data_IF_922603926470
#
_entry.id   IF_922603926470
#
_cell.length_a   1.000
_cell.length_b   1.000
_cell.length_c   1.000
_cell.angle_alpha   90.00
_cell.angle_beta   90.00
_cell.angle_gamma   90.00
#
_symmetry.space_group_name_H-M   'P 1'
#
loop_
_entity.id
_entity.type
_entity.pdbx_description
1 polymer ?
#
# COMPACT_ATOMS: atom_id res chain seq x y z
N UNK A 1 34.01 -0.42 16.75
CA UNK A 1 33.25 -0.84 15.95
C UNK A 1 31.55 -1.37 16.65
N UNK A 2 30.81 -0.33 15.99
CA UNK A 2 29.40 -0.48 15.94
C UNK A 2 28.68 -1.80 15.21
N UNK A 3 27.97 -2.43 16.04
CA UNK A 3 27.32 -3.73 15.16
C UNK A 3 26.91 -3.44 13.77
N UNK A 4 27.52 -3.92 12.95
CA UNK A 4 26.84 -3.60 11.45
C UNK A 4 25.50 -4.80 11.26
N UNK A 5 24.55 -4.93 11.78
CA UNK A 5 23.64 -5.32 10.37
C UNK A 5 22.08 -4.94 10.84
N UNK A 6 21.39 -4.28 11.86
CA UNK A 6 20.51 -4.18 12.23
C UNK A 6 19.31 -3.43 11.59
N UNK A 7 18.35 -3.64 10.01
CA UNK A 7 17.38 -3.25 9.63
C UNK A 7 16.20 -2.87 11.00
N UNK A 8 15.89 -1.72 11.39
CA UNK A 8 15.18 -1.13 12.10
C UNK A 8 13.83 -0.67 11.65
N UNK A 9 12.85 -1.79 11.13
CA UNK A 9 11.67 -1.29 10.77
C UNK A 9 10.63 -1.65 11.40
N UNK A 10 10.38 -1.11 13.42
CA UNK A 10 9.48 -1.77 14.18
C UNK A 10 7.86 -1.59 13.47
N UNK A 11 7.08 -1.92 13.72
CA UNK A 11 5.42 -1.67 13.30
C UNK A 11 4.81 -0.92 15.00
N UNK A 12 4.58 -0.13 15.40
CA UNK A 12 4.11 0.72 16.14
C UNK A 12 2.78 0.61 16.37
N UNK A 13 2.48 0.17 17.79
CA UNK A 13 0.40 -0.33 17.40
C UNK A 13 -0.37 1.17 16.90
N UNK A 14 0.11 2.32 17.02
CA UNK A 14 -0.20 3.46 16.24
C UNK A 14 -0.22 3.26 15.20
N UNK A 15 0.73 2.67 13.87
CA UNK A 15 0.97 2.78 12.59
C UNK A 15 0.05 1.50 12.52
N UNK A 16 0.20 0.46 13.23
CA UNK A 16 -0.71 -0.75 12.86
C UNK A 16 -2.50 -0.23 12.90
N UNK A 17 -2.84 0.87 13.89
CA UNK A 17 -4.24 0.83 14.35
C UNK A 17 -4.77 1.52 12.57
N UNK A 18 -4.13 2.36 12.40
CA UNK A 18 -4.34 3.63 10.96
C UNK A 18 -3.93 2.77 9.80
N UNK A 19 -3.51 2.10 9.62
CA UNK A 19 -3.05 1.03 8.23
C UNK A 19 -4.38 0.75 7.59
N UNK A 20 -5.32 0.42 8.30
CA UNK A 20 -6.42 -0.39 7.34
C UNK A 20 -7.59 1.15 7.14
N UNK A 21 -7.19 2.15 7.52
CA UNK A 21 -8.46 3.43 6.77
C UNK A 21 -7.88 3.60 5.44
N UNK A 22 -8.46 4.20 4.65
CA UNK A 22 -8.71 4.83 3.63
C UNK A 22 -6.74 5.68 3.27
N UNK A 23 -6.87 6.41 4.42
CA UNK A 23 -5.52 7.19 4.38
C UNK A 23 -4.24 6.54 4.87
N UNK A 24 -4.26 5.73 5.37
CA UNK A 24 -3.68 4.58 5.84
C UNK A 24 -2.69 3.36 4.88
N UNK A 25 -3.97 3.09 3.93
CA UNK A 25 -3.78 2.28 2.79
C UNK A 25 -3.06 3.54 1.60
N UNK A 26 -3.58 5.01 1.54
CA UNK A 26 -2.74 5.90 0.61
C UNK A 26 -1.39 5.89 1.17
N UNK A 27 -0.97 6.08 2.61
CA UNK A 27 0.28 6.58 2.97
C UNK A 27 1.32 5.65 2.55
N UNK A 28 0.68 4.13 2.75
CA UNK A 28 1.50 2.29 2.48
C UNK A 28 2.07 2.70 1.29
N UNK A 29 1.42 3.37 -0.01
CA UNK A 29 1.66 3.28 -1.35
C UNK A 29 2.87 4.38 -1.56
N UNK A 30 2.75 5.42 -0.66
CA UNK A 30 3.90 6.47 -0.99
C UNK A 30 4.57 6.54 0.21
N UNK A 31 4.51 5.95 1.35
CA UNK A 31 5.72 6.04 2.17
C UNK A 31 5.65 4.62 2.97
N UNK A 32 5.89 3.64 2.88
CA UNK A 32 6.41 2.37 3.40
C UNK A 32 7.59 2.35 3.90
N UNK A 33 7.46 1.87 4.98
CA UNK A 33 8.73 0.75 5.54
C UNK A 33 9.16 -0.51 4.88
N UNK A 34 8.46 -1.34 3.89
CA UNK A 34 8.92 -2.33 3.11
C UNK A 34 9.85 -1.84 2.18
N UNK A 35 9.35 -0.29 1.41
CA UNK A 35 10.05 0.02 0.16
C UNK A 35 11.33 0.67 0.78
N UNK A 36 11.22 1.22 2.15
CA UNK A 36 12.81 1.80 2.39
C UNK A 36 13.42 0.93 2.74
N UNK A 37 12.75 -0.10 3.27
CA UNK A 37 13.94 -1.21 3.84
C UNK A 37 14.65 -2.04 2.51
N UNK A 38 13.81 -2.36 1.46
CA UNK A 38 14.40 -2.66 -0.39
C UNK A 38 15.06 -1.64 -0.79
N UNK A 39 15.30 -0.44 -0.49
CA UNK A 39 16.10 0.94 -0.56
C UNK A 39 17.36 0.66 0.18
N UNK A 40 17.21 0.56 1.30
CA UNK A 40 18.70 0.39 2.18
C UNK A 40 19.02 -1.05 1.35
N UNK A 41 18.50 -1.96 1.40
CA UNK A 41 19.47 -3.49 1.23
C UNK A 41 20.41 -3.28 -0.39
N UNK A 42 19.25 -2.65 -1.65
CA UNK A 42 19.86 -2.30 -2.75
C UNK A 42 21.20 -1.54 -2.48
N UNK A 43 21.00 -0.68 -1.31
CA UNK A 43 22.31 0.06 -1.10
C UNK A 43 23.35 -0.55 -1.01
N UNK A 44 22.60 -1.54 -0.55
CA UNK A 44 23.96 -2.19 0.50
C UNK A 44 24.60 -3.58 -0.23
N UNK A 45 24.04 -3.43 -1.63
CA UNK A 45 24.32 -4.34 -2.83
C UNK A 45 23.76 -5.67 -3.31
N UNK A 46 22.19 -5.93 -2.03
CA UNK A 46 21.57 -6.78 -2.10
C UNK A 46 20.70 -6.37 -3.59
N UNK A 47 20.25 -7.80 -4.35
CA UNK A 47 19.48 -8.27 -5.29
C UNK A 47 18.57 -8.01 -4.53
N UNK A 48 17.36 -7.08 -4.95
CA UNK A 48 16.27 -7.12 -4.39
C UNK A 48 15.24 -7.04 -5.89
N UNK A 49 15.13 -7.41 -6.55
CA UNK A 49 14.42 -6.83 -7.85
C UNK A 49 13.26 -7.95 -7.72
N UNK A 50 13.16 -9.10 -7.08
CA UNK A 50 12.08 -9.76 -7.36
C UNK A 50 11.13 -9.38 -5.99
N UNK A 51 11.57 -9.15 -5.11
CA UNK A 51 11.13 -8.53 -3.82
C UNK A 51 10.54 -7.12 -4.39
N UNK A 52 11.25 -6.05 -5.03
CA UNK A 52 10.36 -4.93 -5.57
C UNK A 52 9.49 -4.89 -6.18
N UNK A 53 9.59 -6.30 -6.95
CA UNK A 53 8.49 -6.43 -7.66
C UNK A 53 7.01 -7.17 -7.10
N UNK A 54 7.54 -7.68 -5.95
CA UNK A 54 6.30 -8.14 -5.75
C UNK A 54 5.83 -7.41 -4.75
N UNK A 55 6.56 -6.45 -3.97
CA UNK A 55 5.72 -5.20 -3.49
C UNK A 55 5.13 -4.51 -3.96
N UNK A 56 5.49 -4.43 -5.44
CA UNK A 56 4.53 -3.10 -6.74
C UNK A 56 3.64 -3.59 -6.71
N UNK A 57 3.77 -5.12 -7.03
CA UNK A 57 2.59 -5.96 -7.54
C UNK A 57 0.97 -5.77 -6.57
N UNK A 58 1.71 -5.87 -5.35
CA UNK A 58 0.92 -5.49 -3.91
C UNK A 58 0.13 -4.13 -3.98
N UNK A 59 1.02 -3.08 -3.76
CA UNK A 59 0.16 -1.87 -3.76
C UNK A 59 -0.39 -1.41 -5.71
N UNK A 60 -0.01 -2.19 -6.50
CA UNK A 60 -0.80 -2.01 -7.43
C UNK A 60 -2.01 -2.32 -7.02
N UNK A 61 -1.73 -4.41 -7.15
CA UNK A 61 -3.22 -4.29 -6.43
C UNK A 61 -4.03 -3.25 -5.63
N UNK A 62 -3.64 -2.88 -4.54
CA UNK A 62 -4.36 -2.78 -3.63
C UNK A 62 -4.76 -0.62 -4.29
N UNK A 63 -4.74 -0.37 -5.21
CA UNK A 63 -4.63 1.29 -5.57
C UNK A 63 -5.93 0.67 -6.58
N UNK A 64 -5.73 -0.32 -7.67
CA UNK A 64 -6.55 -0.74 -8.42
C UNK A 64 -7.44 -1.36 -8.01
N UNK A 65 -7.73 -2.09 -6.96
CA UNK A 65 -9.38 -2.60 -6.14
C UNK A 65 -9.76 -1.43 -5.94
N UNK A 66 -9.35 -0.42 -5.19
CA UNK A 66 -10.04 0.46 -4.75
C UNK A 66 -10.69 1.54 -5.97
N UNK A 67 -9.52 1.74 -7.47
CA UNK A 67 -10.61 2.76 -7.91
C UNK A 67 -11.62 1.94 -8.83
N UNK A 68 -11.39 0.31 -9.12
CA UNK A 68 -12.48 -0.31 -9.45
C UNK A 68 -13.75 -0.16 -7.98
N UNK A 69 -13.50 -0.16 -7.27
CA UNK A 69 -14.36 -0.47 -6.05
C UNK A 69 -15.60 0.97 -6.10
N UNK A 70 -14.72 2.11 -6.23
CA UNK A 70 -15.10 3.48 -6.35
C UNK A 70 -15.91 3.48 -7.48
N UNK A 71 -15.66 3.03 -9.10
CA UNK A 71 -16.76 2.47 -10.05
C UNK A 71 -17.37 2.61 -9.67
N UNK A 72 -17.63 0.65 -8.95
CA UNK A 72 -19.17 -0.08 -9.18
C UNK A 72 -20.04 1.12 -8.25
N UNK A 73 -19.55 1.40 -7.02
CA UNK A 73 -20.35 2.66 -6.31
C UNK A 73 -21.02 3.47 -6.94
N UNK A 74 -20.39 4.36 -7.95
CA UNK A 74 -20.40 5.12 -8.74
C UNK A 74 -21.98 4.39 -9.64
N UNK A 75 -21.30 3.43 -10.35
CA UNK A 75 -22.31 2.59 -11.08
C UNK A 75 -23.87 2.25 -10.49
N UNK A 76 -23.54 1.94 -9.36
CA UNK A 76 -24.90 1.78 -8.23
C UNK A 76 -25.82 2.72 -8.23
N UNK A 77 -24.91 3.76 -7.67
CA UNK A 77 -25.90 5.09 -7.00
C UNK A 77 -26.59 6.01 -8.81
N UNK A 78 -26.19 5.61 -9.76
CA UNK A 78 -26.54 5.76 -11.06
C UNK A 78 -27.91 4.56 -11.09
N UNK A 79 -27.52 3.87 -10.67
CA UNK A 79 -28.79 2.77 -11.19
C UNK A 79 -30.04 2.86 -10.00
N UNK A 80 -29.58 3.19 -8.93
CA UNK A 80 -30.65 3.44 -7.77
C UNK A 80 -31.72 5.01 -7.71
N UNK A 81 -30.64 5.82 -8.76
CA UNK A 81 -31.19 7.17 -8.80
C UNK A 81 -32.48 6.96 -10.18
N UNK A 82 -31.78 6.37 -11.28
CA UNK A 82 -32.90 5.41 -12.55
C UNK A 82 -33.97 5.38 -11.88
N UNK A 83 -33.87 3.86 -10.72
CA UNK A 83 -35.02 3.35 -10.67
C UNK A 83 -36.25 3.98 -10.11
N UNK A 84 -35.76 5.19 -9.06
CA UNK A 84 -36.49 6.14 -7.79
C UNK A 84 -37.23 6.76 -9.07
N UNK A 85 -36.71 7.21 -10.44
CA UNK A 85 -37.63 8.11 -11.33
C UNK A 85 -38.57 7.07 -12.07
N UNK A 86 -38.51 6.13 -12.26
CA UNK A 86 -39.86 5.43 -12.55
C UNK A 86 -40.68 5.20 -11.78
#
# INVERSE_FOLDING_TARGET
MKPNGTYHYPGSDAYTENLYTDDGLRRLASDSKIIRLLEELEQRGNNIGGARDEVNALLNYVKDARKIKGEMVTHLEYLLDSAKKL
#
